data_IF_814147660061
#
_entry.id   IF_814147660061
#
_cell.length_a   1.000
_cell.length_b   1.000
_cell.length_c   1.000
_cell.angle_alpha   90.00
_cell.angle_beta   90.00
_cell.angle_gamma   90.00
#
_symmetry.space_group_name_H-M   'P 1'
#
loop_
_entity.id
_entity.type
_entity.pdbx_description
1 polymer ?
#
# COMPACT_ATOMS: atom_id res chain seq x y z
N UNK A 1 -8.86 6.78 -3.34
CA UNK A 1 -7.27 7.18 -3.53
C UNK A 1 -7.26 8.54 -3.39
N UNK A 2 -6.94 9.20 -2.35
CA UNK A 2 -5.82 10.58 -3.10
C UNK A 2 -4.70 10.20 -2.75
N UNK A 3 -3.68 10.37 -3.96
CA UNK A 3 -2.38 10.08 -4.00
C UNK A 3 -1.89 11.31 -3.01
N UNK A 4 -0.80 10.98 -2.12
CA UNK A 4 -0.09 11.81 -1.59
C UNK A 4 1.08 11.69 -2.15
N UNK A 5 1.74 12.93 -2.26
CA UNK A 5 3.29 13.25 -2.56
C UNK A 5 4.28 13.61 -1.24
N UNK A 6 5.78 12.32 -1.25
CA UNK A 6 5.99 12.45 -0.56
C UNK A 6 7.57 12.87 -1.11
N UNK A 7 8.05 12.38 -1.97
CA UNK A 7 9.04 12.63 -2.57
C UNK A 7 10.47 11.61 -2.05
N UNK A 8 9.96 11.01 -1.08
CA UNK A 8 11.20 10.12 -0.20
C UNK A 8 11.45 8.73 -0.79
N UNK A 9 12.21 8.35 -0.89
CA UNK A 9 12.64 6.63 -1.80
C UNK A 9 13.38 6.42 -0.37
N UNK A 10 13.13 4.93 0.34
CA UNK A 10 13.85 4.45 1.02
C UNK A 10 14.80 3.22 0.27
N UNK A 11 15.96 2.88 1.42
CA UNK A 11 16.86 1.66 0.28
C UNK A 11 17.21 1.13 2.24
N UNK A 12 17.33 -0.27 2.20
CA UNK A 12 17.51 -0.96 3.10
C UNK A 12 18.29 -2.64 2.78
N UNK A 13 19.13 -2.70 3.36
CA UNK A 13 19.44 -4.06 3.26
C UNK A 13 19.08 -4.75 4.45
N UNK A 14 18.03 -4.47 5.20
CA UNK A 14 17.22 -5.13 6.29
C UNK A 14 15.98 -4.71 5.66
N UNK A 15 15.05 -6.18 5.57
CA UNK A 15 13.54 -5.79 5.10
C UNK A 15 12.66 -5.76 6.21
N UNK A 16 13.00 -5.91 7.43
CA UNK A 16 12.37 -5.25 8.57
C UNK A 16 12.78 -3.80 8.99
N UNK A 17 14.08 -3.44 8.67
CA UNK A 17 14.06 -2.10 9.03
C UNK A 17 13.45 -1.00 8.27
N UNK A 18 13.52 -0.95 6.77
CA UNK A 18 12.74 -0.44 5.72
C UNK A 18 11.23 -0.05 6.23
N UNK A 19 10.90 -1.35 6.56
CA UNK A 19 9.48 -1.74 6.76
C UNK A 19 8.63 -0.81 7.85
N UNK A 20 9.88 -1.16 9.15
CA UNK A 20 9.79 0.01 10.11
C UNK A 20 10.27 1.49 9.99
N UNK A 21 10.75 1.96 9.26
CA UNK A 21 11.05 3.52 8.90
C UNK A 21 9.94 4.00 8.26
N UNK A 22 9.35 2.85 7.21
CA UNK A 22 8.36 3.59 6.44
C UNK A 22 6.89 3.03 7.41
N UNK A 23 6.88 2.54 8.21
CA UNK A 23 5.71 2.74 9.10
C UNK A 23 5.52 3.98 10.15
N UNK A 24 7.21 4.45 10.56
CA UNK A 24 7.11 5.09 11.31
C UNK A 24 6.52 6.71 10.61
N UNK A 25 7.30 6.90 9.07
CA UNK A 25 7.29 8.09 8.62
C UNK A 25 6.19 8.05 8.22
N UNK A 26 4.98 7.13 7.65
CA UNK A 26 3.36 7.29 7.34
C UNK A 26 3.08 7.76 8.87
N UNK A 27 3.13 7.34 9.98
CA UNK A 27 2.84 7.83 11.34
C UNK A 27 2.01 7.21 12.37
N UNK A 28 2.65 5.64 12.38
CA UNK A 28 2.44 4.45 12.76
C UNK A 28 3.68 4.24 13.20
N UNK A 29 2.95 3.53 14.96
CA UNK A 29 4.03 2.63 15.63
C UNK A 29 4.55 1.14 14.87
N UNK A 30 5.54 1.29 14.62
CA UNK A 30 5.64 -0.08 14.12
C UNK A 30 6.32 -1.25 14.70
N UNK A 31 6.15 -1.42 15.92
CA UNK A 31 6.13 -2.42 17.07
C UNK A 31 4.68 -2.76 17.01
N UNK A 32 3.72 -1.79 17.06
CA UNK A 32 2.11 -2.54 17.11
C UNK A 32 1.67 -2.91 15.74
N UNK A 33 2.42 -2.95 14.26
CA UNK A 33 2.53 -4.07 13.38
C UNK A 33 3.22 -5.18 13.53
N UNK A 34 2.07 -5.93 13.43
CA UNK A 34 2.49 -7.25 14.16
C UNK A 34 3.47 -8.35 13.45
N UNK A 35 3.74 -8.21 12.09
CA UNK A 35 4.38 -8.91 11.17
C UNK A 35 5.79 -8.03 11.68
N UNK A 36 5.97 -6.81 11.57
CA UNK A 36 7.47 -6.20 12.32
C UNK A 36 7.70 -6.72 13.35
N UNK A 37 6.71 -6.36 14.47
CA UNK A 37 7.05 -7.02 15.75
C UNK A 37 7.68 -8.74 15.53
N UNK A 38 6.55 -9.30 14.86
CA UNK A 38 7.39 -10.72 14.86
C UNK A 38 8.46 -10.85 13.94
N UNK A 39 8.85 -10.37 13.16
CA UNK A 39 9.62 -10.26 12.37
C UNK A 39 10.89 -10.37 13.34
N UNK A 40 11.17 -8.81 14.10
CA UNK A 40 12.03 -8.07 14.90
C UNK A 40 12.54 -9.26 16.16
N UNK A 41 11.15 -9.87 16.84
CA UNK A 41 11.44 -10.72 17.92
C UNK A 41 12.08 -11.75 17.84
N UNK A 42 11.87 -12.50 16.84
CA UNK A 42 12.34 -13.58 15.74
C UNK A 42 14.03 -13.41 15.71
N UNK A 43 14.71 -12.10 15.19
CA UNK A 43 15.74 -11.49 14.75
C UNK A 43 16.01 -11.68 13.19
N UNK A 44 14.92 -11.58 12.56
CA UNK A 44 14.87 -11.96 11.57
C UNK A 44 14.86 -10.24 10.52
N UNK A 45 15.20 -9.05 11.47
CA UNK A 45 15.96 -8.06 11.19
C UNK A 45 15.18 -6.78 12.41
N UNK A 46 15.89 -5.77 12.17
CA UNK A 46 15.48 -4.68 13.22
C UNK A 46 14.26 -3.84 13.14
N UNK A 47 12.95 -3.95 13.97
CA UNK A 47 12.11 -3.63 13.82
C UNK A 47 12.02 -2.59 14.78
N UNK A 48 12.51 -1.82 15.81
CA UNK A 48 12.65 -0.39 16.83
C UNK A 48 13.37 0.33 15.68
N UNK A 49 12.88 1.53 15.71
CA UNK A 49 13.00 2.76 14.72
C UNK A 49 14.76 3.08 15.89
N UNK A 50 14.58 2.93 17.04
CA UNK A 50 15.72 3.58 17.76
C UNK A 50 17.43 2.69 17.98
N UNK A 51 16.80 1.72 17.21
CA UNK A 51 18.26 0.68 16.86
C UNK A 51 18.45 0.90 15.26
N UNK A 52 17.72 1.67 14.37
CA UNK A 52 17.94 1.57 13.11
C UNK A 52 19.19 2.76 13.04
N UNK A 53 20.12 2.69 12.10
CA UNK A 53 20.72 4.02 12.05
C UNK A 53 20.19 4.68 10.24
N UNK A 54 19.56 5.93 10.31
CA UNK A 54 19.25 6.08 9.03
C UNK A 54 20.46 6.92 8.47
N UNK A 55 20.58 6.77 7.60
CA UNK A 55 21.47 7.80 6.69
C UNK A 55 20.94 8.50 5.41
N UNK A 56 21.85 9.43 4.94
CA UNK A 56 20.89 10.01 4.02
C UNK A 56 20.04 11.81 4.77
N UNK A 57 19.26 12.37 4.68
CA UNK A 57 17.87 12.85 4.74
C UNK A 57 17.36 12.67 6.48
N UNK A 58 17.72 13.91 6.89
CA UNK A 58 17.04 14.01 8.31
C UNK A 58 15.39 13.16 8.34
N UNK A 59 14.78 12.34 8.73
CA UNK A 59 13.50 11.98 8.93
C UNK A 59 13.20 12.54 10.54
N UNK A 60 13.61 13.03 10.97
CA UNK A 60 13.19 13.16 13.00
C UNK A 60 11.65 14.01 12.71
N UNK A 61 11.90 14.70 11.79
CA UNK A 61 10.72 15.51 11.88
C UNK A 61 9.37 15.13 11.26
N UNK A 62 9.62 13.60 10.25
CA UNK A 62 8.19 13.10 9.51
C UNK A 62 7.70 12.56 9.80
N UNK A 63 6.38 12.82 9.82
CA UNK A 63 5.09 12.11 10.51
C UNK A 63 3.95 12.38 9.46
N UNK A 64 3.79 11.85 8.64
CA UNK A 64 2.33 11.75 7.73
C UNK A 64 1.18 11.48 8.17
N UNK A 65 1.14 10.75 9.26
CA UNK A 65 -0.46 10.81 10.10
C UNK A 65 -1.33 10.47 8.99
N UNK A 66 -0.91 9.35 8.68
CA UNK A 66 -1.62 8.50 7.61
C UNK A 66 -2.89 7.83 8.28
N UNK A 67 -3.97 7.91 8.31
CA UNK A 67 -5.27 6.82 8.97
C UNK A 67 -5.44 5.87 7.74
N UNK A 68 -5.59 4.79 8.83
CA UNK A 68 -6.03 3.34 8.05
C UNK A 68 -7.94 3.46 8.16
N UNK A 69 -8.35 4.04 7.23
CA UNK A 69 -10.09 3.67 7.50
C UNK A 69 -10.39 2.53 7.10
N UNK A 70 -11.61 2.47 7.07
CA UNK A 70 -12.97 1.09 6.71
C UNK A 70 -13.47 1.40 5.49
N UNK A 71 -13.19 0.59 4.50
CA UNK A 71 -14.07 0.34 3.22
C UNK A 71 -14.56 -0.52 2.96
N UNK A 72 -15.08 -0.84 1.84
CA UNK A 72 -15.48 -1.84 1.72
C UNK A 72 -15.03 -3.15 1.46
N UNK A 73 -13.74 -2.89 0.53
CA UNK A 73 -12.62 -3.99 0.35
C UNK A 73 -12.28 -4.44 1.61
N UNK A 74 -12.00 -3.53 1.99
CA UNK A 74 -11.10 -3.98 4.08
C UNK A 74 -12.23 -4.88 4.83
N UNK A 75 -13.49 -4.16 4.38
CA UNK A 75 -14.44 -5.05 5.40
C UNK A 75 -14.64 -6.35 4.46
N UNK A 76 -15.54 -6.34 3.41
CA UNK A 76 -15.55 -7.49 2.70
C UNK A 76 -13.61 -8.61 2.84
N UNK A 77 -12.79 -8.25 3.12
CA UNK A 77 -11.01 -8.68 2.79
C UNK A 77 -11.74 -9.47 4.44
N UNK A 78 -11.71 -8.69 5.88
CA UNK A 78 -12.17 -8.80 6.76
C UNK A 78 -13.11 -9.93 7.25
N UNK A 79 -14.11 -9.87 6.59
CA UNK A 79 -15.34 -11.01 6.41
C UNK A 79 -15.03 -12.21 5.83
N UNK A 80 -14.46 -12.72 4.61
CA UNK A 80 -13.29 -13.32 4.28
C UNK A 80 -12.52 -13.92 4.91
N UNK A 81 -11.54 -13.35 5.58
CA UNK A 81 -10.68 -13.91 6.08
C UNK A 81 -10.57 -14.49 7.82
N UNK A 82 -11.38 -13.36 8.67
CA UNK A 82 -11.46 -13.62 10.07
C UNK A 82 -12.87 -13.25 10.29
N UNK A 83 -14.14 -13.30 9.35
CA UNK A 83 -15.68 -13.08 9.96
C UNK A 83 -16.04 -14.55 10.34
N UNK A 84 -17.17 -14.06 10.28
CA UNK A 84 -18.42 -15.43 10.04
C UNK A 84 -18.42 -16.15 8.75
N UNK A 85 -18.45 -15.38 7.96
CA UNK A 85 -18.21 -16.08 6.71
C UNK A 85 -16.58 -16.83 6.51
N UNK A 86 -15.67 -17.06 7.49
CA UNK A 86 -14.66 -18.16 7.26
C UNK A 86 -14.58 -19.44 6.94
N UNK A 87 -16.01 -20.06 7.33
CA UNK A 87 -16.64 -20.69 7.35
C UNK A 87 -16.50 -21.36 5.70
N UNK A 88 -16.78 -20.79 4.74
CA UNK A 88 -16.85 -20.54 3.63
C UNK A 88 -15.36 -20.55 2.47
N UNK A 89 -14.45 -19.83 3.50
CA UNK A 89 -13.17 -19.98 2.79
C UNK A 89 -12.74 -20.96 1.84
N UNK A 90 -12.75 -23.00 2.39
CA UNK A 90 -12.99 -23.46 1.69
C UNK A 90 -13.03 -23.69 0.44
N UNK A 91 -14.60 -23.56 0.12
CA UNK A 91 -15.42 -23.29 -1.13
C UNK A 91 -15.31 -22.23 -2.09
N UNK A 92 -14.73 -21.41 -1.60
CA UNK A 92 -14.47 -19.70 -2.56
C UNK A 92 -12.94 -20.24 -2.55
N UNK A 93 -11.92 -20.72 -2.42
CA UNK A 93 -10.60 -20.01 -2.61
C UNK A 93 -9.75 -21.69 -2.99
N UNK A 94 -10.38 -22.70 -2.53
CA UNK A 94 -9.71 -24.10 -2.38
C UNK A 94 -10.44 -25.05 -3.67
N UNK A 95 -12.24 -24.15 -4.30
CA UNK A 95 -12.29 -25.36 -5.71
C UNK A 95 -12.43 -24.18 -6.77
N UNK A 96 -12.98 -24.58 -7.94
CA UNK A 96 -12.26 -23.84 -9.01
C UNK A 96 -13.59 -22.77 -9.02
N UNK A 97 -14.44 -22.82 -8.08
CA UNK A 97 -14.92 -21.19 -7.82
C UNK A 97 -14.40 -20.14 -7.70
N UNK A 98 -12.53 -20.46 -7.16
CA UNK A 98 -12.04 -19.63 -6.82
C UNK A 98 -10.93 -18.72 -7.98
N UNK A 99 -11.38 -19.52 -9.33
CA UNK A 99 -11.16 -19.10 -10.95
C UNK A 99 -12.46 -17.73 -10.67
N UNK A 100 -13.29 -17.44 -10.30
CA UNK A 100 -14.29 -16.42 -10.29
C UNK A 100 -13.98 -15.09 -9.87
N UNK A 101 -13.18 -15.33 -8.89
CA UNK A 101 -12.45 -14.21 -7.75
C UNK A 101 -11.93 -13.15 -8.97
N UNK A 102 -10.88 -13.80 -10.04
CA UNK A 102 -10.21 -12.81 -11.07
C UNK A 102 -11.38 -12.12 -12.00
N UNK A 103 -12.20 -12.66 -12.50
CA UNK A 103 -13.17 -11.57 -13.54
C UNK A 103 -14.12 -10.88 -12.31
N UNK A 104 -14.36 -10.78 -11.15
CA UNK A 104 -15.08 -10.23 -10.33
C UNK A 104 -13.98 -9.00 -9.75
N UNK A 105 -12.80 -9.67 -9.77
CA UNK A 105 -11.92 -8.31 -9.32
C UNK A 105 -12.15 -7.28 -10.15
N UNK A 106 -11.59 -8.14 -11.85
CA UNK A 106 -11.03 -7.07 -13.12
C UNK A 106 -12.83 -6.24 -13.33
N UNK A 107 -13.86 -6.62 -13.19
CA UNK A 107 -15.26 -6.17 -13.52
C UNK A 107 -15.08 -5.21 -12.14
N UNK A 108 -14.90 -5.04 -10.73
CA UNK A 108 -15.08 -4.18 -10.15
C UNK A 108 -14.03 -3.09 -9.96
N UNK A 109 -13.02 -3.41 -10.66
CA UNK A 109 -11.68 -2.66 -10.66
C UNK A 109 -11.45 -1.60 -11.96
N UNK A 110 -11.82 -2.61 -13.01
CA UNK A 110 -11.72 -1.88 -14.40
C UNK A 110 -12.92 -1.35 -14.88
N UNK A 111 -14.66 -2.11 -14.85
CA UNK A 111 -15.24 -1.53 -15.32
C UNK A 111 -16.42 -0.69 -14.27
N UNK A 112 -16.12 -0.96 -13.30
CA UNK A 112 -16.95 -0.20 -12.29
C UNK A 112 -16.20 0.84 -11.62
N UNK A 113 -15.28 1.03 -11.16
CA UNK A 113 -14.51 2.11 -9.73
C UNK A 113 -13.22 2.70 -11.23
N UNK A 114 -13.30 2.13 -12.08
CA UNK A 114 -11.96 3.08 -13.05
C UNK A 114 -12.91 4.18 -12.93
N UNK A 115 -13.91 3.68 -14.09
CA UNK A 115 -14.80 5.05 -14.94
C UNK A 115 -15.31 5.72 -14.24
N UNK A 116 -15.65 5.54 -13.41
CA UNK A 116 -16.30 6.31 -11.89
C UNK A 116 -16.25 7.09 -11.03
N UNK A 117 -15.31 6.69 -10.94
CA UNK A 117 -13.86 7.32 -10.05
C UNK A 117 -12.66 7.81 -9.85
N UNK A 118 -11.90 6.77 -10.48
CA UNK A 118 -10.82 6.62 -10.11
C UNK A 118 -10.01 7.08 -11.29
N UNK A 119 -10.78 6.98 -12.80
CA UNK A 119 -9.85 8.18 -13.78
C UNK A 119 -9.99 9.42 -13.29
N UNK A 120 -11.02 10.17 -12.87
CA UNK A 120 -11.01 11.80 -12.65
C UNK A 120 -9.97 12.00 -12.07
N UNK A 121 -9.58 11.07 -10.88
CA UNK A 121 -8.47 11.99 -9.70
C UNK A 121 -7.06 11.31 -10.24
N UNK A 122 -7.28 10.24 -11.05
CA UNK A 122 -5.89 10.09 -11.78
C UNK A 122 -5.69 11.34 -13.22
N UNK A 123 -6.43 11.71 -13.70
CA UNK A 123 -7.08 12.68 -15.04
C UNK A 123 -5.87 14.10 -13.96
N UNK A 124 -7.10 13.95 -13.13
CA UNK A 124 -6.02 15.62 -12.37
C UNK A 124 -4.59 15.48 -11.59
N UNK A 125 -4.85 14.51 -10.92
CA UNK A 125 -3.36 13.77 -10.73
C UNK A 125 -2.15 14.29 -11.82
N UNK A 126 -2.32 13.93 -13.03
CA UNK A 126 -1.51 14.05 -14.07
C UNK A 126 -1.50 15.50 -14.61
N UNK A 127 -2.56 16.21 -14.58
CA UNK A 127 -2.17 17.37 -15.07
C UNK A 127 -1.69 18.45 -13.90
N UNK A 128 -2.00 17.72 -12.32
CA UNK A 128 -1.55 19.15 -11.49
C UNK A 128 -0.53 18.96 -10.76
N UNK A 129 0.22 17.21 -10.42
CA UNK A 129 1.42 16.90 -10.05
C UNK A 129 2.56 16.92 -11.04
N UNK A 130 3.73 17.30 -9.87
CA UNK A 130 5.07 17.83 -11.06
C UNK A 130 5.14 16.11 -11.64
N UNK A 131 5.05 14.83 -10.77
CA UNK A 131 5.47 13.53 -11.46
C UNK A 131 4.40 13.39 -12.55
N UNK A 132 3.01 13.80 -12.54
CA UNK A 132 1.81 13.88 -13.24
C UNK A 132 2.72 14.57 -14.60
N UNK A 133 3.19 15.71 -14.61
CA UNK A 133 3.85 16.31 -15.79
C UNK A 133 4.67 15.83 -16.49
N UNK A 134 5.56 15.48 -15.32
CA UNK A 134 7.25 14.34 -15.64
C UNK A 134 6.55 13.92 -16.43
N UNK A 135 5.37 13.05 -16.29
CA UNK A 135 5.08 11.39 -17.30
C UNK A 135 4.73 11.58 -18.49
N UNK A 136 3.69 12.80 -18.88
CA UNK A 136 3.27 13.64 -19.85
C UNK A 136 4.54 13.65 -20.95
N UNK A 137 5.59 14.45 -20.22
CA UNK A 137 6.66 14.58 -21.17
C UNK A 137 7.53 13.99 -21.45
N UNK A 138 7.68 12.95 -20.85
CA UNK A 138 8.36 11.20 -21.15
C UNK A 138 7.62 10.92 -22.63
N UNK A 139 6.29 10.79 -22.12
CA UNK A 139 5.25 10.08 -23.38
C UNK A 139 5.36 10.87 -24.77
N UNK A 140 5.68 12.41 -24.76
CA UNK A 140 5.42 13.10 -25.81
C UNK A 140 6.99 12.97 -26.35
N UNK A 141 8.08 12.62 -25.56
CA UNK A 141 9.43 12.56 -25.80
C UNK A 141 9.57 11.38 -26.64
N UNK A 142 8.28 10.20 -26.61
CA UNK A 142 8.75 8.48 -26.58
C UNK A 142 9.46 8.00 -25.90
N UNK A 143 9.62 8.50 -24.43
CA UNK A 143 10.73 7.38 -23.33
C UNK A 143 9.66 6.85 -22.61
N UNK A 144 8.40 7.07 -22.81
CA UNK A 144 7.61 5.98 -22.19
C UNK A 144 6.42 5.91 -23.44
N UNK A 145 6.02 4.39 -23.58
CA UNK A 145 4.89 4.24 -24.92
C UNK A 145 3.39 4.08 -23.94
#
# INVERSE_FOLDING_TARGET
MKPEEKNVILASGDQVAIDAIAAKLMGFDPLSIGYIRLAHEQGLGVGDPCEIEVVGDDISGENWHFEVGMNFHRAMGWLAWYGPTRILQKLIFHTPLAALTYPVSEIYHDYYRWPLKERRIYERWRQEAPWGKLFAEYQQKGHLR
#
